data_IF_734918233543
#
_entry.id   IF_734918233543
#
_cell.length_a   1.000
_cell.length_b   1.000
_cell.length_c   1.000
_cell.angle_alpha   90.00
_cell.angle_beta   90.00
_cell.angle_gamma   90.00
#
_symmetry.space_group_name_H-M   'P 1'
#
loop_
_entity.id
_entity.type
_entity.pdbx_description
1 polymer ?
#
# COMPACT_ATOMS: atom_id res chain seq x y z
N UNK A 1 11.62 -16.74 -4.41
CA UNK A 1 11.15 -17.88 -3.48
C UNK A 1 10.14 -17.65 -2.84
N UNK A 2 9.35 -18.44 -2.11
CA UNK A 2 8.10 -18.16 -1.50
C UNK A 2 7.16 -16.92 -1.47
N UNK A 3 7.99 -15.31 -1.09
CA UNK A 3 7.45 -14.61 -0.91
C UNK A 3 7.15 -13.48 -2.37
N UNK A 4 7.76 -13.93 -2.86
CA UNK A 4 7.85 -13.87 -4.58
C UNK A 4 6.45 -14.39 -5.36
N UNK A 5 6.43 -15.87 -4.87
CA UNK A 5 5.25 -16.04 -5.59
C UNK A 5 4.22 -16.16 -4.57
N UNK A 6 4.03 -15.74 -3.78
CA UNK A 6 2.42 -14.77 -2.93
C UNK A 6 2.31 -13.86 -3.13
N UNK A 7 3.63 -13.04 -3.57
CA UNK A 7 3.40 -11.43 -3.84
C UNK A 7 2.15 -11.88 -5.50
N UNK A 8 2.47 -12.46 -5.97
CA UNK A 8 2.13 -13.07 -7.87
C UNK A 8 0.91 -13.29 -7.52
N UNK A 9 0.14 -13.89 -6.50
CA UNK A 9 -0.89 -14.70 -6.22
C UNK A 9 -1.66 -13.41 -5.38
N UNK A 10 -1.33 -12.53 -4.78
CA UNK A 10 -2.30 -11.57 -4.33
C UNK A 10 -2.72 -10.78 -5.12
N UNK A 11 -1.62 -10.36 -6.24
CA UNK A 11 -2.13 -9.63 -7.11
C UNK A 11 -3.22 -9.82 -8.33
N UNK A 12 -2.69 -11.18 -8.30
CA UNK A 12 -4.32 -11.82 -9.36
C UNK A 12 -5.72 -11.80 -8.21
N UNK A 13 -5.53 -11.73 -7.08
CA UNK A 13 -6.43 -12.00 -6.44
C UNK A 13 -6.78 -10.56 -5.74
N UNK A 14 -7.15 -9.28 -6.04
CA UNK A 14 -6.67 -8.22 -5.40
C UNK A 14 -8.43 -8.20 -4.30
N UNK A 15 -8.35 -7.63 -2.87
CA UNK A 15 -9.23 -7.23 -2.32
C UNK A 15 -10.31 -6.00 -2.54
N UNK A 16 -11.49 -6.05 -2.01
CA UNK A 16 -12.16 -4.53 -3.24
C UNK A 16 -11.20 -3.31 -2.86
N UNK A 17 -10.69 -3.28 -1.64
CA UNK A 17 -9.90 -1.71 -1.25
C UNK A 17 -8.92 -1.43 -2.50
N UNK A 18 -7.85 -2.71 -2.36
CA UNK A 18 -6.58 -2.89 -3.14
C UNK A 18 -7.38 -2.41 -4.78
N UNK A 19 -8.54 -3.33 -5.45
CA UNK A 19 -8.55 -3.04 -6.38
C UNK A 19 -8.82 -1.07 -6.65
N UNK A 20 -9.99 -0.54 -5.50
CA UNK A 20 -10.54 0.50 -6.02
C UNK A 20 -9.25 1.47 -5.76
N UNK A 21 -8.39 1.29 -4.69
CA UNK A 21 -7.29 2.04 -4.88
C UNK A 21 -6.44 2.22 -5.81
N UNK A 22 -5.97 0.96 -6.33
CA UNK A 22 -5.09 1.03 -7.59
C UNK A 22 -5.66 1.55 -8.67
N UNK A 23 -7.08 1.73 -8.86
CA UNK A 23 -7.67 2.42 -9.95
C UNK A 23 -7.92 3.70 -10.03
N UNK A 24 -8.05 4.72 -8.67
CA UNK A 24 -7.76 5.44 -8.29
C UNK A 24 -6.18 6.01 -8.79
N UNK A 25 -4.99 5.27 -7.88
CA UNK A 25 -4.15 5.80 -8.11
C UNK A 25 -3.38 5.99 -9.77
N UNK A 26 -3.71 5.35 -10.43
CA UNK A 26 -3.12 4.47 -11.43
C UNK A 26 -4.18 6.31 -12.74
N UNK A 27 -5.23 6.76 -12.13
CA UNK A 27 -5.99 7.75 -12.87
C UNK A 27 -6.02 9.26 -12.10
N UNK A 28 -5.19 8.76 -11.28
CA UNK A 28 -4.73 10.61 -10.67
C UNK A 28 -3.84 10.93 -10.99
N UNK A 29 -3.98 12.15 -11.55
CA UNK A 29 -2.85 12.85 -12.33
C UNK A 29 -1.75 13.12 -11.41
N UNK A 30 -1.57 13.32 -10.15
CA UNK A 30 -0.27 13.53 -8.83
C UNK A 30 -0.32 12.20 -8.68
N UNK A 31 -0.31 11.00 -8.77
CA UNK A 31 0.24 9.91 -9.32
C UNK A 31 0.16 9.09 -10.32
N UNK A 32 -0.26 9.21 -11.07
CA UNK A 32 0.16 8.71 -12.51
C UNK A 32 1.45 8.78 -12.71
N UNK A 33 2.11 8.12 -12.98
CA UNK A 33 3.49 8.08 -14.21
C UNK A 33 4.45 8.05 -12.59
N UNK A 34 4.42 8.14 -11.39
CA UNK A 34 5.47 8.09 -10.37
C UNK A 34 5.41 6.49 -10.26
N UNK A 35 5.12 5.65 -10.75
CA UNK A 35 5.78 4.11 -10.50
C UNK A 35 5.24 3.22 -9.38
N UNK A 36 3.96 3.69 -9.03
CA UNK A 36 3.05 2.74 -8.08
C UNK A 36 3.06 1.43 -8.61
N UNK A 37 3.64 0.36 -7.77
CA UNK A 37 3.54 -1.06 -8.31
C UNK A 37 2.65 -1.51 -6.81
N UNK A 38 1.92 -2.74 -7.01
CA UNK A 38 1.47 -2.91 -6.32
C UNK A 38 1.75 -4.62 -5.83
N UNK A 39 1.24 -4.78 -4.31
CA UNK A 39 1.87 -6.52 -4.20
C UNK A 39 3.04 -6.81 -4.12
N UNK A 40 4.56 -5.89 -3.50
CA UNK A 40 5.97 -5.78 -4.80
C UNK A 40 6.19 -6.49 -3.24
N UNK A 41 7.10 -7.57 -3.21
CA UNK A 41 7.98 -7.74 -1.89
C UNK A 41 9.18 -7.01 -1.71
N UNK A 42 9.42 -6.82 -0.50
CA UNK A 42 10.62 -5.36 -0.29
C UNK A 42 11.30 -6.96 1.35
N UNK A 43 12.30 -7.25 0.75
CA UNK A 43 12.65 -8.32 2.14
C UNK A 43 11.98 -8.98 2.66
N UNK A 44 10.94 -10.08 3.61
CA UNK A 44 10.62 -10.43 3.70
C UNK A 44 9.27 -10.19 3.48
N UNK A 45 8.81 -8.47 3.33
CA UNK A 45 7.71 -8.49 3.60
C UNK A 45 6.70 -8.08 1.97
N UNK A 46 5.48 -8.12 1.80
CA UNK A 46 4.92 -8.24 0.85
C UNK A 46 4.19 -6.57 1.20
N UNK A 47 4.45 -5.80 0.23
CA UNK A 47 3.64 -4.34 0.39
C UNK A 47 2.57 -4.24 -0.23
N UNK A 48 1.13 -3.40 0.16
CA UNK A 48 -0.04 -3.46 -0.91
C UNK A 48 0.69 -2.62 -2.00
N UNK A 49 0.80 -1.34 -1.53
CA UNK A 49 1.87 -0.25 -3.03
C UNK A 49 2.68 0.25 -2.26
N UNK A 50 3.95 0.46 -3.41
CA UNK A 50 4.79 0.83 -3.55
C UNK A 50 5.02 1.83 -4.45
N UNK A 51 5.79 2.76 -4.34
CA UNK A 51 6.36 4.13 -5.11
C UNK A 51 8.10 4.08 -4.84
N UNK A 52 8.57 3.13 -5.84
CA UNK A 52 10.37 3.54 -5.31
C UNK A 52 11.09 4.97 -5.43
N UNK A 53 10.02 5.40 -6.88
CA UNK A 53 10.80 7.08 -6.98
C UNK A 53 10.65 7.83 -5.74
N UNK A 54 9.44 7.34 -5.04
CA UNK A 54 9.06 8.43 -4.05
C UNK A 54 9.54 7.46 -2.32
N UNK A 55 9.71 6.42 -2.60
CA UNK A 55 9.90 5.97 -1.68
C UNK A 55 8.66 6.15 -0.37
N UNK A 56 7.72 5.70 -0.80
CA UNK A 56 6.27 5.48 -0.45
C UNK A 56 5.74 4.12 -0.27
N UNK A 57 5.43 3.81 0.63
CA UNK A 57 4.57 2.66 0.71
C UNK A 57 3.44 2.84 0.98
N UNK A 58 2.01 2.74 0.58
CA UNK A 58 0.86 2.69 0.96
C UNK A 58 0.11 0.73 2.05
N UNK A 59 -0.32 1.02 2.99
CA UNK A 59 -0.51 -0.21 3.47
C UNK A 59 -1.74 -0.42 4.34
N UNK A 60 -2.77 -0.72 3.62
CA UNK A 60 -3.59 -0.96 3.68
C UNK A 60 -4.39 -1.56 4.89
N UNK A 61 -4.85 -1.23 5.95
CA UNK A 61 -5.63 -1.79 7.39
C UNK A 61 -7.14 -2.48 7.23
N UNK A 62 -7.24 -3.63 7.09
CA UNK A 62 -8.23 -4.36 6.86
C UNK A 62 -9.37 -4.29 7.85
N UNK A 63 -10.69 -4.16 7.72
CA UNK A 63 -11.81 -3.76 8.65
C UNK A 63 -11.82 -4.81 9.89
N UNK A 64 -11.17 -6.15 9.45
CA UNK A 64 -11.16 -6.98 10.85
C UNK A 64 -9.55 -7.48 10.57
N UNK A 65 -8.69 -6.98 11.83
CA UNK A 65 -7.46 -7.29 11.36
C UNK A 65 -7.02 -8.19 12.87
N UNK A 66 -6.38 -9.55 12.54
CA UNK A 66 -6.01 -10.37 14.22
C UNK A 66 -5.28 -9.55 14.68
N UNK A 67 -4.67 -10.31 16.07
CA UNK A 67 -3.72 -9.60 16.70
C UNK A 67 -2.05 -9.95 15.93
N UNK A 68 -1.81 -11.29 15.31
CA UNK A 68 -1.24 -11.67 14.19
C UNK A 68 -0.88 -10.23 13.52
N UNK A 69 -1.84 -10.17 12.67
CA UNK A 69 -2.08 -9.40 11.24
C UNK A 69 -1.45 -8.04 11.78
N UNK A 70 -1.71 -7.45 12.64
CA UNK A 70 -1.66 -6.39 13.24
C UNK A 70 -0.43 -6.23 13.55
N UNK A 71 1.13 -7.31 14.13
CA UNK A 71 1.75 -7.31 14.58
C UNK A 71 2.68 -7.60 13.82
N UNK A 72 2.23 -8.03 11.98
CA UNK A 72 3.36 -8.32 11.23
C UNK A 72 3.10 -6.94 10.72
N UNK A 73 1.89 -6.49 10.20
CA UNK A 73 1.73 -4.68 10.18
C UNK A 73 2.99 -4.13 10.62
N UNK A 74 2.90 -4.22 11.55
CA UNK A 74 3.47 -3.38 12.70
C UNK A 74 5.24 -3.16 12.41
N UNK A 75 5.61 -4.69 12.42
CA UNK A 75 6.94 -5.06 11.92
C UNK A 75 7.13 -4.74 10.84
N UNK A 76 6.51 -4.59 9.68
CA UNK A 76 6.79 -4.31 8.49
C UNK A 76 7.04 -2.71 8.16
N UNK A 77 6.22 -1.85 9.01
CA UNK A 77 6.67 -0.88 9.15
C UNK A 77 7.59 0.01 9.65
N UNK A 78 8.23 -0.76 10.75
CA UNK A 78 9.56 -0.47 11.17
C UNK A 78 10.34 -1.15 10.51
N UNK A 79 10.61 -2.27 9.29
CA UNK A 79 11.42 -2.99 8.78
C UNK A 79 11.80 -1.54 7.61
N UNK A 80 10.50 -1.03 7.24
CA UNK A 80 10.60 0.00 5.55
C UNK A 80 10.86 1.28 6.23
N UNK A 81 10.23 1.88 7.55
CA UNK A 81 10.82 2.63 7.65
C UNK A 81 12.33 3.18 8.44
N UNK A 82 12.94 2.11 8.33
CA UNK A 82 14.37 1.74 8.58
C UNK A 82 15.06 1.86 7.21
N UNK A 83 14.47 1.60 6.35
CA UNK A 83 15.37 1.66 5.13
C UNK A 83 14.87 2.85 4.03
N UNK A 84 14.06 4.09 4.86
CA UNK A 84 13.77 5.10 4.49
C UNK A 84 12.49 5.00 3.32
N UNK A 85 11.73 4.58 3.67
CA UNK A 85 10.70 4.28 3.59
C UNK A 85 9.67 5.35 3.96
N UNK A 86 8.70 6.50 3.61
CA UNK A 86 7.58 6.78 4.41
C UNK A 86 6.40 5.57 4.04
N UNK A 87 5.92 5.13 4.96
CA UNK A 87 4.94 3.67 5.28
C UNK A 87 3.24 4.75 5.33
N UNK A 88 2.76 4.71 4.40
CA UNK A 88 1.37 5.11 4.82
C UNK A 88 -0.09 4.65 4.56
N UNK A 89 -0.28 3.76 6.04
CA UNK A 89 -1.67 3.37 6.57
C UNK A 89 -2.33 4.00 6.52
N UNK A 90 -3.48 3.02 5.54
CA UNK A 90 -5.14 3.77 5.56
C UNK A 90 -5.86 2.38 5.67
N UNK A 91 -7.15 2.91 6.43
CA UNK A 91 -8.61 1.70 6.53
C UNK A 91 -8.85 1.47 5.02
N UNK A 92 -9.02 0.23 5.02
CA UNK A 92 -9.63 -0.16 3.53
C UNK A 92 -11.17 0.50 3.64
N UNK A 93 -11.67 0.49 4.83
CA UNK A 93 -12.95 1.34 4.75
C UNK A 93 -13.03 2.46 4.28
N UNK A 94 -12.24 3.42 4.25
CA UNK A 94 -12.13 4.71 3.72
C UNK A 94 -11.76 4.76 2.28
N UNK A 95 -10.60 3.50 1.90
CA UNK A 95 -10.64 3.39 0.33
C UNK A 95 -11.97 3.02 -0.12
N UNK A 96 -13.20 2.46 0.58
CA UNK A 96 -14.13 1.62 -0.06
C UNK A 96 -15.31 2.62 -0.04
N UNK A 97 -15.06 3.96 1.02
CA UNK A 97 -16.19 4.94 1.49
C UNK A 97 -15.23 6.20 0.37
N UNK A 98 -14.36 6.46 0.50
CA UNK A 98 -14.00 7.57 -0.55
C UNK A 98 -12.70 7.78 -0.82
N UNK A 99 -12.33 7.28 -2.26
CA UNK A 99 -10.95 6.94 -2.60
C UNK A 99 -10.22 8.40 -3.18
N UNK A 100 -10.81 9.25 -3.39
CA UNK A 100 -10.68 10.41 -3.32
C UNK A 100 -10.48 11.11 -2.23
N UNK A 101 -10.69 11.48 -1.54
CA UNK A 101 -10.34 11.99 -0.29
C UNK A 101 -8.61 10.93 0.20
N UNK A 102 -8.76 9.68 0.60
CA UNK A 102 -7.52 9.02 0.71
C UNK A 102 -6.70 9.54 -0.24
N UNK A 103 -6.72 9.81 -1.43
CA UNK A 103 -5.73 10.41 -2.45
C UNK A 103 -5.22 11.60 -1.87
N UNK A 104 -6.06 12.40 -1.22
CA UNK A 104 -5.61 14.19 -1.33
C UNK A 104 -4.70 14.09 -0.08
N UNK A 105 -5.57 13.48 1.17
CA UNK A 105 -4.30 13.24 2.19
C UNK A 105 -3.14 12.29 1.81
N UNK A 106 -2.83 11.70 0.97
CA UNK A 106 -1.73 10.65 0.73
C UNK A 106 -1.03 12.14 -0.29
N UNK A 107 -1.56 12.72 -1.01
CA UNK A 107 -0.92 13.50 -1.49
C UNK A 107 -0.08 14.97 -0.58
N UNK A 108 -0.68 15.12 0.23
CA UNK A 108 -0.84 16.01 1.61
C UNK A 108 0.82 15.50 2.36
N UNK A 109 0.52 14.23 2.63
CA UNK A 109 2.02 13.48 3.09
C UNK A 109 3.23 13.24 2.35
N UNK A 110 3.04 13.01 1.04
CA UNK A 110 4.04 12.97 -0.17
C UNK A 110 4.76 13.78 -0.46
N UNK A 111 4.12 14.72 -0.49
CA UNK A 111 4.18 16.28 -0.91
C UNK A 111 4.23 16.03 -2.63
N UNK A 112 4.69 17.01 -3.16
CA UNK A 112 4.60 17.79 -4.68
C UNK A 112 5.87 16.71 -5.15
#
# INVERSE_FOLDING_TARGET
>A
GPVRGLARLLRRNPTEAERVLWQALVNDRRFAGRGFKRQVPIGPHITDFVSFPLKCVIDLVPVKETADAARTRAERRVYLTQRGYNVCEVKASEVEKDAGKVLDQLHDLVGP
#
